data_IF_342835192786
#
_entry.id   IF_342835192786
#
_cell.length_a   1.000
_cell.length_b   1.000
_cell.length_c   1.000
_cell.angle_alpha   90.00
_cell.angle_beta   90.00
_cell.angle_gamma   90.00
#
_symmetry.space_group_name_H-M   'P 1'
#
loop_
_entity.id
_entity.type
_entity.pdbx_description
1 polymer ?
#
# COMPACT_ATOMS: atom_id res chain seq x y z
N UNK A 1 -20.58 -2.48 -0.40
CA UNK A 1 -19.93 -1.57 0.37
C UNK A 1 -18.31 -2.37 0.62
N UNK A 2 -16.82 -1.58 0.04
CA UNK A 2 -15.70 -2.52 0.31
C UNK A 2 -15.83 -2.85 1.57
N UNK A 3 -15.72 -4.40 2.14
CA UNK A 3 -15.04 -4.69 3.14
C UNK A 3 -13.55 -4.70 3.44
N UNK A 4 -13.18 -3.99 2.14
CA UNK A 4 -11.35 -3.78 2.99
C UNK A 4 -10.88 -2.88 1.87
N UNK A 5 -10.04 -2.12 2.60
CA UNK A 5 -8.98 -1.65 2.08
C UNK A 5 -7.40 -1.31 1.67
N UNK A 6 -7.21 -0.87 0.43
CA UNK A 6 -5.72 -1.84 0.18
C UNK A 6 -4.92 -0.32 0.55
N UNK A 7 -3.73 -0.64 0.98
CA UNK A 7 -2.86 0.68 1.33
C UNK A 7 -1.21 0.70 1.07
N UNK A 8 -1.38 2.02 0.39
CA UNK A 8 0.36 1.93 0.21
C UNK A 8 1.28 1.96 1.03
N UNK A 9 2.54 2.12 0.75
CA UNK A 9 3.60 1.39 1.88
C UNK A 9 3.82 2.36 2.73
N UNK A 10 3.25 3.96 2.39
CA UNK A 10 3.50 4.90 3.04
C UNK A 10 2.53 5.05 4.43
N UNK A 11 0.57 4.39 3.97
CA UNK A 11 0.31 4.51 4.99
C UNK A 11 -0.06 3.36 5.55
N UNK A 12 0.75 1.71 5.51
CA UNK A 12 1.33 0.79 5.69
C UNK A 12 2.11 0.88 6.75
N UNK A 13 3.02 1.92 6.95
CA UNK A 13 3.94 2.11 7.29
C UNK A 13 2.91 2.79 9.02
N UNK A 14 2.15 3.78 8.58
CA UNK A 14 1.84 4.65 9.46
C UNK A 14 0.81 3.50 10.26
N UNK A 15 0.10 2.61 9.60
CA UNK A 15 -0.96 1.18 10.39
C UNK A 15 0.21 0.64 11.57
N UNK A 16 1.13 0.24 10.99
CA UNK A 16 2.27 -0.49 11.45
C UNK A 16 2.93 0.36 13.21
N UNK A 17 3.11 1.32 12.87
CA UNK A 17 3.38 2.74 13.83
C UNK A 17 2.61 2.56 14.73
N UNK A 18 1.15 2.13 14.73
CA UNK A 18 -0.24 2.65 15.65
C UNK A 18 -0.65 4.18 15.29
N UNK A 19 -0.07 4.52 14.01
CA UNK A 19 -0.44 6.12 13.81
C UNK A 19 -1.83 5.89 12.58
N UNK A 20 -2.41 4.62 12.20
CA UNK A 20 -3.38 4.85 11.52
C UNK A 20 -4.39 6.23 11.52
N UNK A 21 -4.55 6.95 10.08
CA UNK A 21 -5.12 7.74 10.01
C UNK A 21 -6.84 8.08 10.60
N UNK A 22 -7.44 8.61 10.73
CA UNK A 22 -8.80 8.46 11.14
C UNK A 22 -9.79 8.41 10.30
N UNK A 23 -9.09 9.04 9.00
CA UNK A 23 -10.04 8.99 7.01
C UNK A 23 -9.29 7.69 6.63
N UNK A 24 -8.76 6.67 6.89
CA UNK A 24 -8.23 5.42 6.61
C UNK A 24 -9.69 4.59 6.12
N UNK A 25 -9.94 3.82 7.32
CA UNK A 25 -11.22 3.20 6.70
C UNK A 25 -12.56 3.34 7.85
N UNK A 26 -13.54 2.85 7.56
CA UNK A 26 -14.29 2.42 8.69
C UNK A 26 -13.95 1.19 9.76
N UNK A 27 -14.55 0.98 10.91
CA UNK A 27 -13.75 0.57 11.99
C UNK A 27 -13.68 -0.77 11.80
N UNK A 28 -14.60 -1.68 10.73
CA UNK A 28 -14.56 -2.92 10.62
C UNK A 28 -13.71 -3.36 8.86
N UNK A 29 -13.75 -2.41 8.46
CA UNK A 29 -13.04 -2.94 6.73
C UNK A 29 -11.56 -3.37 7.46
N UNK A 30 -11.23 -4.36 6.62
CA UNK A 30 -10.26 -4.95 6.68
C UNK A 30 -8.90 -4.28 6.07
N UNK A 31 -7.58 -4.41 6.37
CA UNK A 31 -6.46 -3.82 6.03
C UNK A 31 -5.50 -4.89 5.27
N UNK A 32 -5.68 -4.49 3.67
CA UNK A 32 -4.94 -5.01 2.36
C UNK A 32 -3.97 -3.95 1.87
N UNK A 33 -2.40 -4.60 1.98
CA UNK A 33 -1.40 -4.25 0.70
C UNK A 33 -1.34 -5.13 -0.43
N UNK A 34 0.05 -4.84 -0.89
CA UNK A 34 0.30 -5.35 -2.17
C UNK A 34 1.94 -6.03 -1.99
N UNK A 35 2.36 -6.94 -2.78
CA UNK A 35 3.48 -7.26 -2.77
C UNK A 35 4.67 -5.94 -3.45
N UNK A 36 4.66 -5.53 -3.90
CA UNK A 36 5.41 -4.65 -4.15
C UNK A 36 5.70 -3.27 -3.34
N UNK A 37 4.14 -3.11 -2.95
CA UNK A 37 4.19 -1.52 -1.92
C UNK A 37 4.89 -2.43 -0.91
N UNK A 38 4.86 -3.32 -0.21
CA UNK A 38 5.45 -4.22 0.51
C UNK A 38 6.84 -4.52 0.85
N UNK A 39 7.24 -4.66 -0.50
CA UNK A 39 8.76 -4.91 -1.36
C UNK A 39 9.25 -3.15 -0.86
N UNK A 40 8.83 -2.26 -1.02
CA UNK A 40 9.23 -0.94 -1.57
C UNK A 40 9.47 -0.35 -0.19
N UNK A 41 8.30 -0.80 0.51
CA UNK A 41 8.91 -0.42 1.88
C UNK A 41 10.02 -1.14 2.58
N UNK A 42 9.83 -2.36 2.47
CA UNK A 42 11.23 -3.14 3.40
C UNK A 42 12.17 -2.61 2.70
N UNK A 43 12.60 -2.38 1.14
CA UNK A 43 13.51 -1.40 0.85
C UNK A 43 14.27 -0.55 1.39
N UNK A 44 13.17 0.21 1.30
CA UNK A 44 13.65 1.60 2.07
C UNK A 44 13.26 1.95 3.38
N UNK A 45 13.68 0.73 4.43
CA UNK A 45 13.80 0.64 5.77
C UNK A 45 15.34 0.00 6.02
N UNK A 46 15.43 -1.30 4.84
CA UNK A 46 16.63 -1.65 4.93
C UNK A 46 17.68 -0.98 4.39
N UNK A 47 17.75 0.08 3.53
CA UNK A 47 18.95 0.95 2.75
C UNK A 47 19.07 2.49 4.01
N UNK A 48 19.88 2.44 4.16
CA UNK A 48 20.75 3.59 5.46
C UNK A 48 21.26 4.66 4.97
N UNK A 49 20.74 4.29 3.20
CA UNK A 49 21.70 5.74 2.06
C UNK A 49 20.27 6.39 1.43
N UNK A 50 19.69 5.46 1.57
CA UNK A 50 18.08 5.93 1.36
C UNK A 50 17.63 7.34 2.39
N UNK A 51 18.01 8.59 2.47
CA UNK A 51 17.30 9.55 3.38
C UNK A 51 15.45 9.74 2.53
N UNK A 52 14.68 8.75 2.54
CA UNK A 52 13.50 9.15 2.34
C UNK A 52 12.30 9.91 2.92
N UNK A 53 11.65 10.28 2.88
CA UNK A 53 10.35 10.61 3.57
C UNK A 53 9.47 9.32 4.90
N UNK A 54 10.55 7.85 4.40
CA UNK A 54 9.97 6.88 5.42
C UNK A 54 11.13 6.58 6.26
N UNK A 55 12.40 6.58 5.92
CA UNK A 55 13.69 6.65 6.87
C UNK A 55 13.47 7.66 7.87
N UNK A 56 12.92 9.06 7.05
CA UNK A 56 12.77 10.08 8.71
C UNK A 56 11.46 9.37 9.63
N UNK A 57 10.53 9.14 9.38
CA UNK A 57 9.68 8.20 10.11
C UNK A 57 10.36 7.70 11.53
N UNK A 58 10.99 6.82 11.12
CA UNK A 58 11.42 6.42 11.82
C UNK A 58 12.93 6.68 12.42
N UNK A 59 13.72 7.82 11.98
CA UNK A 59 14.80 8.75 12.57
C UNK A 59 13.94 9.29 14.15
N UNK A 60 12.60 9.58 14.12
CA UNK A 60 11.86 10.28 15.01
C UNK A 60 11.67 9.57 16.02
N UNK A 61 11.97 7.99 16.08
CA UNK A 61 11.72 7.44 17.17
C UNK A 61 12.81 6.95 17.74
N UNK A 62 12.63 6.16 19.36
CA UNK A 62 13.94 5.83 19.98
C UNK A 62 14.28 4.49 19.31
N UNK A 63 15.08 4.52 19.42
CA UNK A 63 16.14 3.22 18.86
C UNK A 63 15.33 1.90 18.95
N UNK A 64 14.55 1.78 20.02
CA UNK A 64 14.51 0.52 20.40
C UNK A 64 12.65 0.40 19.68
N UNK A 65 12.27 1.66 19.51
CA UNK A 65 10.84 1.32 18.97
C UNK A 65 10.61 1.70 17.07
N UNK A 66 12.01 1.80 17.05
CA UNK A 66 12.65 2.03 15.05
C UNK A 66 12.93 0.50 14.90
N UNK A 67 13.22 -0.02 16.33
CA UNK A 67 13.43 -1.64 15.88
C UNK A 67 12.49 -2.77 15.98
N UNK A 68 11.78 -2.41 16.95
CA UNK A 68 10.73 -2.57 16.85
C UNK A 68 9.35 -2.94 15.76
N UNK A 69 9.67 -1.42 14.90
CA UNK A 69 8.57 -1.32 13.95
C UNK A 69 9.19 -2.09 12.58
N UNK A 70 10.47 -2.05 12.32
CA UNK A 70 11.45 -2.59 11.55
C UNK A 70 10.57 -4.43 11.45
N UNK A 71 11.02 -4.96 12.77
CA UNK A 71 10.32 -6.15 12.95
C UNK A 71 8.90 -6.50 12.63
N UNK A 72 8.17 -5.52 12.99
CA UNK A 72 6.72 -5.44 12.64
C UNK A 72 6.33 -5.70 11.34
N UNK A 73 7.17 -4.42 10.37
CA UNK A 73 6.87 -4.59 8.71
C UNK A 73 7.60 -6.23 8.61
N UNK A 74 8.98 -6.66 8.42
CA UNK A 74 9.54 -7.71 8.12
C UNK A 74 8.45 -8.90 8.74
N UNK A 75 7.47 -9.12 9.77
CA UNK A 75 6.55 -9.89 10.35
C UNK A 75 5.61 -10.00 8.98
N UNK A 76 5.33 -8.24 8.87
CA UNK A 76 3.64 -8.03 8.30
C UNK A 76 2.62 -8.66 9.35
N UNK A 77 1.64 -7.91 9.90
CA UNK A 77 0.96 -8.60 10.53
C UNK A 77 -0.45 -9.13 9.87
N UNK A 78 -0.60 -10.27 10.77
CA UNK A 78 -1.78 -11.23 10.03
C UNK A 78 -3.08 -10.78 9.53
N UNK A 79 -3.62 -9.46 10.72
CA UNK A 79 -4.60 -8.55 10.30
C UNK A 79 -4.58 -7.83 9.37
N UNK A 80 -3.24 -8.07 8.54
CA UNK A 80 -3.04 -7.26 7.11
C UNK A 80 -3.02 -8.05 6.37
N UNK A 81 -3.89 -8.14 5.13
CA UNK A 81 -3.79 -9.20 4.04
C UNK A 81 -2.88 -9.08 3.12
N UNK A 82 -2.48 -9.89 2.55
CA UNK A 82 -1.43 -9.47 1.33
C UNK A 82 -1.90 -10.67 -0.02
N UNK A 83 -2.22 -10.09 -1.10
CA UNK A 83 -2.79 -11.12 -2.44
C UNK A 83 -1.45 -11.52 -3.00
N UNK A 84 -1.76 -12.79 -2.81
CA UNK A 84 -0.46 -13.26 -4.21
C UNK A 84 -0.47 -13.16 -5.18
N UNK A 85 0.54 -12.68 -5.47
CA UNK A 85 1.10 -13.10 -7.25
C UNK A 85 0.27 -13.98 -7.97
N UNK A 86 0.77 -15.15 -6.99
CA UNK A 86 -0.28 -16.56 -7.94
C UNK A 86 -1.48 -16.55 -8.46
N UNK A 87 -2.36 -15.40 -7.67
CA UNK A 87 -3.44 -15.11 -7.92
C UNK A 87 -3.67 -13.80 -8.55
N UNK A 88 -2.70 -12.78 -8.40
CA UNK A 88 -2.76 -11.52 -9.28
C UNK A 88 -2.34 -11.47 -10.61
N UNK A 89 -1.41 -12.46 -11.10
CA UNK A 89 -0.24 -12.59 -12.40
C UNK A 89 -1.35 -12.49 -13.75
N UNK A 90 -2.22 -12.69 -13.41
CA UNK A 90 -3.42 -12.78 -15.05
C UNK A 90 -4.10 -12.00 -14.98
N UNK A 91 -4.85 -11.35 -13.65
CA UNK A 91 -5.57 -10.12 -14.08
C UNK A 91 -4.40 -9.17 -14.39
N UNK A 92 -3.20 -8.98 -13.58
CA UNK A 92 -2.06 -7.54 -14.37
C UNK A 92 -1.67 -8.20 -15.33
N UNK A 93 -2.23 -8.94 -16.41
CA UNK A 93 -1.47 -9.50 -17.62
C UNK A 93 -2.81 -8.80 -18.45
N UNK A 94 -3.97 -9.17 -17.98
CA UNK A 94 -5.30 -8.40 -18.42
C UNK A 94 -5.32 -6.94 -18.56
N UNK A 95 -4.77 -6.23 -17.46
CA UNK A 95 -5.02 -5.11 -17.62
C UNK A 95 -3.92 -4.52 -18.47
N UNK A 96 -2.61 -5.22 -18.84
CA UNK A 96 -1.83 -5.02 -19.78
C UNK A 96 -2.31 -4.74 -21.35
N UNK A 97 -2.70 -6.29 -21.43
CA UNK A 97 -3.83 -6.40 -22.61
C UNK A 97 -4.61 -5.70 -23.16
N UNK A 98 -5.35 -4.89 -22.43
CA UNK A 98 -6.63 -4.18 -22.31
C UNK A 98 -6.14 -2.31 -22.31
N UNK A 99 -4.67 -2.22 -22.66
CA UNK A 99 -4.07 -1.07 -22.83
C UNK A 99 -3.50 -0.47 -21.70
N UNK A 100 -3.89 -0.74 -20.73
CA UNK A 100 -3.09 -0.07 -19.33
C UNK A 100 -1.62 -0.37 -18.92
N UNK A 101 -1.51 0.59 -19.04
CA UNK A 101 0.26 1.27 -19.17
C UNK A 101 0.83 2.18 -17.82
N UNK A 102 0.91 1.27 -16.95
CA UNK A 102 1.06 1.79 -15.88
C UNK A 102 2.23 0.66 -15.20
N UNK A 103 3.36 1.30 -14.14
CA UNK A 103 4.33 1.18 -13.78
C UNK A 103 3.81 -0.39 -13.06
N UNK A 104 4.67 -1.92 -12.48
CA UNK A 104 4.32 -2.91 -11.57
C UNK A 104 3.56 -2.50 -10.66
N UNK A 105 3.68 -1.40 -9.37
CA UNK A 105 3.15 -1.43 -8.50
C UNK A 105 1.89 -0.82 -8.49
N UNK A 106 1.64 0.04 -9.40
CA UNK A 106 0.27 0.34 -9.88
C UNK A 106 -0.56 -1.00 -10.67
N UNK A 107 0.11 -1.62 -11.13
CA UNK A 107 -0.88 -2.48 -11.76
C UNK A 107 -1.11 -3.39 -10.94
N UNK A 108 -0.22 -4.03 -10.17
CA UNK A 108 -0.65 -5.08 -8.93
C UNK A 108 -1.84 -4.37 -7.56
N UNK A 109 -1.84 -2.83 -7.92
CA UNK A 109 -2.63 -2.19 -7.21
C UNK A 109 -3.99 -2.32 -7.72
N UNK A 110 -4.03 -2.23 -8.59
CA UNK A 110 -5.35 -1.99 -9.32
C UNK A 110 -5.87 -3.55 -9.49
N UNK A 111 -5.06 -4.44 -9.81
CA UNK A 111 -5.83 -6.09 -9.96
C UNK A 111 -5.90 -6.46 -8.21
N UNK A 112 -5.38 -5.99 -7.29
CA UNK A 112 -5.16 -6.20 -6.39
C UNK A 112 -7.26 -5.69 -5.56
N UNK A 113 -7.21 -4.27 -6.05
CA UNK A 113 -8.64 -3.50 -5.66
C UNK A 113 -9.31 -4.37 -6.15
N UNK A 114 -9.70 -4.71 -7.74
CA UNK A 114 -10.52 -5.85 -8.21
C UNK A 114 -10.47 -7.21 -7.80
N UNK A 115 -9.86 -7.61 -7.15
CA UNK A 115 -9.52 -8.77 -6.91
C UNK A 115 -10.48 -9.16 -5.55
N UNK A 116 -9.88 -7.58 -4.62
CA UNK A 116 -10.69 -7.68 -3.31
C UNK A 116 -11.87 -6.97 -2.89
N UNK A 117 -12.59 -6.47 -3.97
CA UNK A 117 -13.36 -5.55 -4.14
C UNK A 117 -13.14 -4.21 -3.29
N UNK A 118 -12.28 -3.55 -3.07
CA UNK A 118 -11.99 -2.98 -1.83
C UNK A 118 -11.09 -1.18 -2.57
N UNK A 119 -11.42 -0.64 -1.92
CA UNK A 119 -11.05 0.60 -2.16
C UNK A 119 -9.56 1.09 -1.71
N UNK A 120 -8.74 1.51 -2.95
CA UNK A 120 -7.78 1.97 -2.22
C UNK A 120 -7.34 3.05 -2.09
N UNK A 121 -6.43 3.14 -0.76
CA UNK A 121 -6.08 4.38 0.11
C UNK A 121 -4.67 5.05 -0.17
N UNK A 122 -3.99 6.19 -0.80
CA UNK A 122 -2.69 6.20 -0.99
C UNK A 122 -2.87 7.63 -0.53
N UNK A 123 -1.33 7.16 0.48
CA UNK A 123 -0.76 8.36 1.09
C UNK A 123 -0.59 9.83 -0.09
N UNK A 124 -1.24 11.21 0.13
CA UNK A 124 -1.13 12.35 0.08
C UNK A 124 0.28 12.63 -0.10
N UNK A 125 1.20 12.20 0.20
CA UNK A 125 2.56 12.38 0.37
C UNK A 125 3.50 11.89 -0.87
N UNK A 126 3.05 10.84 -1.55
CA UNK A 126 3.24 10.46 -2.53
C UNK A 126 2.50 10.14 -3.59
N UNK A 127 1.93 11.24 -4.55
CA UNK A 127 0.48 11.45 -4.92
C UNK A 127 0.72 10.56 -6.50
N UNK A 128 0.15 9.57 -7.30
CA UNK A 128 0.62 9.05 -8.44
C UNK A 128 -0.36 9.24 -9.14
N UNK A 129 -0.21 10.26 -10.05
CA UNK A 129 -1.58 10.88 -11.17
C UNK A 129 -1.75 9.63 -11.88
N UNK A 130 -1.26 9.01 -12.81
CA UNK A 130 -1.34 7.89 -13.46
C UNK A 130 -2.02 6.77 -13.05
N UNK A 131 -2.10 6.17 -11.26
CA UNK A 131 -2.62 5.62 -11.07
C UNK A 131 -4.14 6.04 -10.69
N UNK A 132 -4.15 7.52 -10.07
CA UNK A 132 -5.36 8.10 -10.11
C UNK A 132 -6.33 8.02 -11.83
N UNK A 133 -5.74 8.25 -12.40
CA UNK A 133 -6.06 8.02 -13.57
C UNK A 133 -6.87 7.05 -14.18
N UNK A 134 -6.43 5.89 -14.27
CA UNK A 134 -6.64 4.50 -14.07
C UNK A 134 -7.70 3.67 -13.44
N UNK A 135 -7.32 4.27 -11.98
CA UNK A 135 -8.28 3.99 -11.16
C UNK A 135 -9.89 4.40 -11.47
N UNK A 136 -9.88 6.09 -12.12
CA UNK A 136 -11.12 6.84 -12.23
C UNK A 136 -11.17 6.04 -13.48
N UNK A 137 -10.85 5.52 -14.65
CA UNK A 137 -10.73 4.94 -15.65
C UNK A 137 -11.67 3.36 -15.70
N UNK A 138 -11.25 3.09 -14.61
CA UNK A 138 -11.51 1.39 -14.46
C UNK A 138 -12.97 1.50 -13.06
N UNK A 139 -13.57 2.90 -13.24
CA UNK A 139 -14.91 2.68 -11.94
C UNK A 139 -14.05 2.28 -10.73
N UNK A 140 -12.53 2.31 -10.20
CA UNK A 140 -12.49 2.05 -8.99
C UNK A 140 -12.79 3.25 -7.63
N UNK A 141 -12.76 2.65 -6.64
CA UNK A 141 -13.02 3.36 -5.66
C UNK A 141 -11.52 3.76 -5.07
N UNK A 142 -11.13 5.02 -5.47
CA UNK A 142 -9.27 5.68 -4.60
C UNK A 142 -9.97 6.82 -3.97
N UNK A 143 -8.99 7.05 -2.71
CA UNK A 143 -8.98 8.09 -1.85
C UNK A 143 -7.59 8.38 -1.66
N UNK A 144 -7.13 9.52 -1.31
CA UNK A 144 -5.78 10.15 -0.83
C UNK A 144 -6.25 10.73 0.23
N UNK A 145 -5.06 10.32 1.10
CA UNK A 145 -4.86 10.51 2.70
C UNK A 145 -4.32 10.93 2.79
N UNK A 146 -3.94 12.30 3.86
CA UNK A 146 -3.03 13.15 4.15
C UNK A 146 -2.51 11.95 5.53
N UNK A 147 -1.53 12.08 5.59
CA UNK A 147 0.10 11.06 6.23
C UNK A 147 0.34 11.56 7.21
#
# INVERSE_FOLDING_TARGET
MADAVIVDDHLLLAVILGREPTALRRSDARIATTGLWYHRLCRALNDSTVVGSMSRRLSGLAPAAASAAIASVVRLPSDIEMVSLRTLGWPMAELLSGGLRLNLLSLEAIAAARFLDAEMCLAAVDRNEALIDAAHTLGLNLRTIPA
#
